data_IF_603072974282
#
_entry.id   IF_603072974282
#
_cell.length_a   1.000
_cell.length_b   1.000
_cell.length_c   1.000
_cell.angle_alpha   90.00
_cell.angle_beta   90.00
_cell.angle_gamma   90.00
#
_symmetry.space_group_name_H-M   'P 1'
#
loop_
_entity.id
_entity.type
_entity.pdbx_description
1 polymer ?
#
# COMPACT_ATOMS: atom_id res chain seq x y z
N UNK A 1 10.70 61.90 3.30
CA UNK A 1 11.32 62.73 4.29
C UNK A 1 12.54 62.19 4.71
N UNK A 2 13.79 62.83 3.93
CA UNK A 2 14.75 63.89 3.60
C UNK A 2 15.60 63.12 2.07
N UNK A 3 15.09 63.40 1.01
CA UNK A 3 16.57 63.54 0.42
C UNK A 3 18.16 64.14 0.74
N UNK A 4 18.73 63.92 0.17
CA UNK A 4 20.33 64.44 0.25
C UNK A 4 20.76 64.37 -0.82
N UNK A 5 21.55 65.12 -1.81
CA UNK A 5 21.87 64.65 -3.22
C UNK A 5 23.46 65.28 -2.82
N UNK A 6 24.50 64.41 -4.03
CA UNK A 6 25.55 65.71 -4.48
C UNK A 6 26.90 64.95 -4.15
N UNK A 7 27.73 65.11 -5.44
CA UNK A 7 29.26 64.97 -4.96
C UNK A 7 29.84 64.27 -6.22
N UNK A 8 29.73 65.19 -7.03
CA UNK A 8 30.50 64.83 -8.62
C UNK A 8 31.90 65.37 -8.35
N UNK A 9 32.94 64.22 -8.66
CA UNK A 9 34.10 64.79 -8.73
C UNK A 9 34.96 64.17 -10.07
N UNK A 10 34.95 64.95 -11.23
CA UNK A 10 35.30 64.31 -12.45
C UNK A 10 37.05 64.79 -12.17
N UNK A 11 38.36 64.12 -12.04
CA UNK A 11 39.58 64.05 -12.40
C UNK A 11 39.61 63.26 -13.94
N UNK A 12 40.30 63.85 -14.61
CA UNK A 12 41.13 63.22 -15.68
C UNK A 12 42.52 63.03 -15.47
N UNK A 13 43.25 62.02 -15.77
CA UNK A 13 44.48 61.70 -15.42
C UNK A 13 44.85 60.48 -16.48
N UNK A 14 45.66 60.93 -17.02
CA UNK A 14 46.19 59.68 -18.48
C UNK A 14 47.49 58.98 -17.95
N UNK A 15 47.36 57.78 -18.75
CA UNK A 15 48.47 56.83 -19.15
C UNK A 15 49.44 56.05 -17.81
N UNK A 16 49.41 55.04 -18.37
CA UNK A 16 50.63 53.86 -18.62
C UNK A 16 50.37 52.64 -18.75
N UNK A 17 50.16 52.25 -20.08
CA UNK A 17 50.33 50.48 -19.52
C UNK A 17 51.26 49.80 -19.33
N UNK A 18 50.44 48.78 -18.73
CA UNK A 18 51.61 47.04 -17.93
C UNK A 18 50.36 45.87 -18.43
N UNK A 19 50.82 45.31 -19.27
CA UNK A 19 50.10 44.67 -19.71
C UNK A 19 50.59 43.23 -18.52
N UNK A 20 49.28 42.94 -17.52
CA UNK A 20 49.62 42.31 -16.98
C UNK A 20 49.24 40.71 -16.86
N UNK A 21 50.15 39.90 -17.15
CA UNK A 21 50.03 38.34 -17.64
C UNK A 21 48.55 37.88 -16.70
N UNK A 22 47.54 37.58 -17.27
CA UNK A 22 46.59 37.25 -16.04
C UNK A 22 46.99 35.62 -15.86
N UNK A 23 47.82 35.15 -14.80
CA UNK A 23 47.97 33.83 -14.48
C UNK A 23 47.32 32.90 -13.97
N UNK A 24 46.19 32.37 -14.94
CA UNK A 24 45.37 31.26 -14.65
C UNK A 24 45.46 30.44 -13.44
N UNK A 25 45.22 30.25 -12.59
CA UNK A 25 45.50 29.65 -11.54
C UNK A 25 45.50 28.14 -11.35
N UNK A 26 46.12 27.77 -11.05
CA UNK A 26 46.21 25.69 -11.52
C UNK A 26 45.08 25.28 -11.44
N UNK A 27 44.48 24.42 -12.48
CA UNK A 27 43.40 23.63 -11.89
C UNK A 27 43.51 22.76 -11.23
N UNK A 28 42.22 22.92 -10.13
CA UNK A 28 42.21 22.77 -8.78
C UNK A 28 41.64 21.07 -9.09
N UNK A 29 42.53 20.20 -8.10
CA UNK A 29 42.80 19.07 -8.19
C UNK A 29 41.22 18.42 -8.43
N UNK A 30 40.73 17.57 -9.23
CA UNK A 30 39.27 16.76 -9.37
C UNK A 30 39.27 16.23 -7.84
N UNK A 31 37.39 16.30 -7.62
CA UNK A 31 37.53 15.11 -5.90
C UNK A 31 37.53 14.29 -6.51
N UNK A 32 37.92 13.28 -5.81
CA UNK A 32 38.20 11.68 -5.77
C UNK A 32 37.33 10.81 -6.47
N UNK A 33 36.66 10.36 -7.31
CA UNK A 33 35.96 9.74 -8.00
C UNK A 33 34.81 8.57 -6.15
N UNK A 34 33.49 9.39 -6.39
CA UNK A 34 33.17 9.32 -5.06
C UNK A 34 32.44 7.60 -5.58
N UNK A 35 33.02 6.95 -4.66
CA UNK A 35 32.61 5.32 -4.52
C UNK A 35 31.25 4.97 -4.86
N UNK A 36 31.16 4.34 -5.98
CA UNK A 36 29.67 3.69 -6.37
C UNK A 36 29.28 3.40 -4.98
N UNK A 37 28.38 3.90 -4.20
CA UNK A 37 27.38 3.02 -3.06
C UNK A 37 26.59 2.15 -3.79
N UNK A 38 27.13 0.85 -3.42
CA UNK A 38 25.94 -0.18 -4.44
C UNK A 38 24.57 0.16 -3.66
N UNK A 39 23.83 0.04 -4.28
CA UNK A 39 22.27 0.29 -3.86
C UNK A 39 22.08 -0.92 -3.23
N UNK A 40 21.17 -0.44 -2.32
CA UNK A 40 20.96 -1.58 -1.00
C UNK A 40 19.95 -2.51 -1.55
N UNK A 41 20.27 -4.00 -0.77
CA UNK A 41 20.13 -4.90 -1.84
C UNK A 41 18.08 -4.88 -2.11
N UNK A 42 17.39 -5.31 -3.31
CA UNK A 42 15.75 -4.80 -2.96
C UNK A 42 15.06 -5.60 -2.10
N UNK A 43 14.47 -5.34 -1.61
CA UNK A 43 13.55 -5.99 -0.44
C UNK A 43 13.07 -7.29 -0.65
N UNK A 44 13.19 -8.47 0.04
CA UNK A 44 12.87 -9.62 -0.24
C UNK A 44 11.19 -9.33 -0.01
N UNK A 45 10.50 -9.95 -0.89
CA UNK A 45 9.16 -9.92 -0.58
C UNK A 45 8.32 -10.38 -1.57
N UNK A 46 6.88 -11.12 -1.19
CA UNK A 46 6.10 -12.86 -2.18
C UNK A 46 5.02 -12.28 -1.81
N UNK A 47 3.90 -12.97 -2.43
CA UNK A 47 2.48 -13.40 -2.06
C UNK A 47 3.12 -14.99 -1.69
N UNK A 48 1.93 -15.52 -1.07
CA UNK A 48 2.30 -16.45 0.01
C UNK A 48 0.41 -17.29 -0.36
N UNK A 49 -0.25 -16.29 -1.04
CA UNK A 49 -1.70 -16.97 -1.67
C UNK A 49 -2.71 -15.78 -1.56
N UNK A 50 -3.41 -16.08 -2.78
CA UNK A 50 -4.55 -15.01 -3.30
C UNK A 50 -5.73 -15.40 -3.54
N UNK A 51 -6.96 -15.43 -2.90
CA UNK A 51 -8.22 -16.21 -3.58
C UNK A 51 -9.36 -14.92 -3.45
N UNK A 52 -9.98 -15.16 -4.82
CA UNK A 52 -10.90 -14.04 -4.95
C UNK A 52 -12.23 -14.95 -5.15
N UNK A 53 -13.12 -14.66 -4.97
CA UNK A 53 -13.96 -15.69 -5.00
C UNK A 53 -15.90 -14.16 -5.34
N UNK A 54 -16.49 -14.53 -6.32
CA UNK A 54 -17.22 -13.56 -6.65
C UNK A 54 -18.80 -14.25 -7.03
N UNK A 55 -19.67 -13.82 -6.03
CA UNK A 55 -21.15 -14.08 -6.37
C UNK A 55 -22.07 -13.33 -6.79
N UNK A 56 -22.97 -13.14 -7.49
CA UNK A 56 -24.40 -12.74 -7.98
C UNK A 56 -25.37 -12.92 -7.90
N UNK A 57 -26.71 -12.07 -7.38
CA UNK A 57 -27.83 -12.46 -6.84
C UNK A 57 -28.89 -11.31 -7.90
N UNK A 58 -29.88 -11.80 -7.75
CA UNK A 58 -30.66 -10.60 -8.68
C UNK A 58 -31.94 -10.31 -6.89
N UNK A 59 -32.07 -8.54 -7.00
CA UNK A 59 -33.19 -8.54 -6.18
C UNK A 59 -34.52 -8.58 -6.64
N UNK A 60 -35.45 -9.64 -5.94
CA UNK A 60 -36.40 -10.30 -5.62
C UNK A 60 -37.51 -9.09 -4.86
N UNK A 61 -36.82 -8.38 -3.79
CA UNK A 61 -37.72 -7.73 -2.95
C UNK A 61 -37.28 -6.54 -2.12
N UNK A 62 -37.77 -5.25 -2.18
CA UNK A 62 -37.23 -4.42 -1.41
C UNK A 62 -37.90 -3.56 -0.68
N UNK A 63 -37.87 -3.59 1.01
CA UNK A 63 -38.65 -2.73 1.49
C UNK A 63 -37.95 -1.70 2.53
N UNK A 64 -38.22 -0.61 1.79
CA UNK A 64 -37.21 0.69 2.22
C UNK A 64 -37.56 1.05 3.81
N UNK A 65 -38.54 0.76 4.55
CA UNK A 65 -38.96 1.17 5.37
C UNK A 65 -38.45 0.26 6.43
N UNK A 66 -38.10 -0.92 6.40
CA UNK A 66 -37.27 -1.67 7.29
C UNK A 66 -36.40 -2.44 6.57
N UNK A 67 -35.74 -1.64 5.85
CA UNK A 67 -34.32 -2.03 4.93
C UNK A 67 -34.50 -3.32 4.16
N UNK A 68 -35.35 -4.10 4.84
CA UNK A 68 -35.05 -5.73 4.05
C UNK A 68 -35.27 -6.06 2.87
N UNK A 69 -33.90 -5.93 1.87
CA UNK A 69 -33.91 -6.75 0.77
C UNK A 69 -33.92 -8.21 0.68
N UNK A 70 -34.56 -8.73 -0.27
CA UNK A 70 -34.97 -9.94 -0.56
C UNK A 70 -33.44 -10.45 -1.97
N UNK A 71 -32.76 -11.50 -1.83
CA UNK A 71 -31.98 -11.34 -2.90
C UNK A 71 -32.24 -13.28 -3.39
N UNK A 72 -32.00 -13.23 -4.72
CA UNK A 72 -32.09 -14.46 -5.63
C UNK A 72 -30.80 -14.79 -6.11
N UNK A 73 -30.08 -15.99 -5.55
CA UNK A 73 -28.52 -16.21 -6.14
C UNK A 73 -28.88 -17.27 -7.32
N UNK A 74 -28.30 -17.13 -7.93
CA UNK A 74 -27.41 -18.16 -9.43
C UNK A 74 -27.88 -19.40 -8.90
N UNK A 75 -27.73 -20.28 -7.81
CA UNK A 75 -28.67 -21.50 -7.37
C UNK A 75 -30.16 -21.96 -7.38
N UNK A 76 -30.26 -20.38 -7.41
CA UNK A 76 -31.92 -20.40 -7.35
C UNK A 76 -32.62 -20.21 -5.80
N UNK A 77 -31.70 -20.30 -4.72
CA UNK A 77 -32.15 -19.98 -3.22
C UNK A 77 -32.18 -18.42 -3.23
N UNK A 78 -33.42 -18.66 -2.26
CA UNK A 78 -33.77 -17.41 -2.03
C UNK A 78 -33.04 -16.36 -0.17
N UNK A 79 -32.65 -15.55 -0.19
CA UNK A 79 -32.11 -15.01 1.39
C UNK A 79 -32.72 -13.63 1.09
N UNK A 80 -33.12 -13.21 2.52
CA UNK A 80 -33.67 -11.84 3.07
C UNK A 80 -32.66 -11.68 4.06
N UNK A 81 -32.37 -10.13 3.83
CA UNK A 81 -30.90 -9.69 3.85
C UNK A 81 -31.13 -8.39 4.94
N UNK A 82 -31.22 -7.70 5.67
CA UNK A 82 -31.27 -6.46 6.28
C UNK A 82 -29.77 -5.35 5.96
N UNK A 83 -30.29 -4.03 5.19
CA UNK A 83 -29.01 -3.56 4.86
C UNK A 83 -29.02 -2.69 5.63
N UNK A 84 -27.83 -2.59 6.51
CA UNK A 84 -27.28 -1.57 7.34
C UNK A 84 -27.50 -0.18 7.58
N UNK A 85 -27.03 0.81 8.31
CA UNK A 85 -27.44 2.14 7.97
C UNK A 85 -26.45 2.49 7.23
N UNK A 86 -24.83 1.96 7.00
CA UNK A 86 -23.85 2.59 6.13
C UNK A 86 -24.57 2.04 4.54
N UNK A 87 -25.34 1.49 4.00
CA UNK A 87 -25.49 1.35 2.69
C UNK A 87 -26.59 2.39 2.76
N UNK A 88 -25.92 3.27 1.56
CA UNK A 88 -26.36 4.53 1.29
C UNK A 88 -27.51 4.33 -0.25
N UNK A 89 -28.42 5.17 -0.83
CA UNK A 89 -29.13 4.88 -1.82
C UNK A 89 -29.63 4.37 -2.11
N UNK A 90 -30.37 3.11 -0.75
CA UNK A 90 -30.90 2.22 -1.00
C UNK A 90 -32.34 2.18 -2.02
N UNK A 91 -32.71 3.45 -1.79
CA UNK A 91 -33.94 4.19 -2.56
C UNK A 91 -33.56 3.84 -3.96
N UNK A 92 -32.79 3.61 -4.64
CA UNK A 92 -32.00 3.49 -6.11
C UNK A 92 -31.97 1.90 -6.34
N UNK A 93 -32.25 0.94 -5.65
CA UNK A 93 -32.44 -0.49 -5.83
C UNK A 93 -33.93 -1.03 -6.46
N UNK A 94 -33.81 -1.57 -7.41
CA UNK A 94 -34.87 -1.80 -7.97
C UNK A 94 -34.87 -3.76 -8.28
N UNK A 95 -36.17 -3.96 -8.03
CA UNK A 95 -36.52 -5.22 -8.38
C UNK A 95 -36.07 -5.78 -9.64
N UNK A 96 -35.34 -6.80 -9.95
CA UNK A 96 -34.28 -7.08 -11.22
C UNK A 96 -33.08 -6.89 -11.14
N UNK A 97 -32.56 -5.74 -10.49
CA UNK A 97 -31.31 -5.26 -10.39
C UNK A 97 -29.98 -6.61 -9.63
N UNK A 98 -29.26 -6.19 -10.19
CA UNK A 98 -28.23 -7.59 -9.76
C UNK A 98 -27.21 -6.87 -8.51
N UNK A 99 -27.08 -7.89 -7.67
CA UNK A 99 -26.08 -7.64 -6.54
C UNK A 99 -24.55 -8.69 -7.30
N UNK A 100 -23.59 -8.03 -7.37
CA UNK A 100 -22.70 -8.50 -6.98
C UNK A 100 -21.57 -8.32 -5.82
N UNK A 101 -21.20 -9.37 -5.24
CA UNK A 101 -20.78 -9.45 -3.87
C UNK A 101 -19.29 -9.66 -4.66
N UNK A 102 -18.12 -9.77 -4.14
CA UNK A 102 -16.77 -10.06 -4.41
C UNK A 102 -16.01 -9.85 -3.07
N UNK A 103 -15.72 -11.30 -2.61
CA UNK A 103 -14.86 -11.51 -1.53
C UNK A 103 -13.57 -11.69 -2.13
N UNK A 104 -12.30 -10.97 -1.55
CA UNK A 104 -11.24 -11.49 -1.93
C UNK A 104 -9.99 -11.39 -0.60
N UNK A 105 -9.16 -12.49 -0.52
CA UNK A 105 -8.08 -12.88 0.70
C UNK A 105 -7.09 -12.77 0.08
N UNK A 106 -5.77 -12.60 0.64
CA UNK A 106 -4.49 -12.69 0.34
C UNK A 106 -3.46 -12.13 1.32
N UNK A 107 -2.69 -12.81 1.54
CA UNK A 107 -1.71 -13.36 2.33
C UNK A 107 -0.16 -12.85 1.92
N UNK A 108 0.58 -12.00 2.27
CA UNK A 108 1.92 -11.48 1.40
C UNK A 108 2.77 -11.36 2.59
N UNK A 109 4.06 -11.22 2.35
CA UNK A 109 5.29 -11.18 3.40
C UNK A 109 5.98 -10.47 2.44
N UNK A 110 7.01 -9.56 3.36
CA UNK A 110 8.24 -8.84 3.21
C UNK A 110 9.62 -8.47 4.18
N UNK A 111 10.68 -8.78 3.90
CA UNK A 111 11.60 -8.92 4.75
C UNK A 111 12.28 -7.53 4.72
N UNK A 112 12.36 -7.08 6.27
CA UNK A 112 13.26 -5.69 6.33
C UNK A 112 14.74 -6.03 6.92
N UNK A 113 15.41 -5.41 6.62
CA UNK A 113 16.50 -5.50 7.76
C UNK A 113 16.54 -4.74 9.04
N UNK A 114 17.46 -5.50 10.15
CA UNK A 114 16.70 -5.05 11.15
C UNK A 114 17.05 -3.50 11.92
N UNK A 115 16.50 -3.28 12.88
CA UNK A 115 16.41 -2.04 13.45
C UNK A 115 15.10 -0.95 12.61
N UNK A 116 14.36 -1.77 11.94
CA UNK A 116 12.83 -1.06 11.52
C UNK A 116 11.46 -1.26 12.22
N UNK A 117 11.29 -0.83 13.59
CA UNK A 117 10.58 -1.13 14.23
C UNK A 117 10.65 -2.86 15.09
N UNK A 118 9.61 -2.49 16.53
CA UNK A 118 9.62 -3.73 17.02
C UNK A 118 8.51 -5.00 16.72
N UNK A 119 8.60 -6.38 16.89
CA UNK A 119 7.63 -7.13 16.48
C UNK A 119 6.43 -6.58 16.80
N UNK A 120 5.27 -7.14 16.03
CA UNK A 120 4.16 -6.35 16.44
C UNK A 120 3.05 -6.85 15.95
N UNK A 121 1.44 -6.58 16.26
CA UNK A 121 0.84 -6.53 15.60
C UNK A 121 0.27 -5.31 14.85
N UNK A 122 -0.10 -5.38 14.04
CA UNK A 122 -1.16 -4.12 13.37
C UNK A 122 -1.74 -4.29 13.20
N UNK A 123 -3.37 -3.61 12.88
CA UNK A 123 -4.48 -3.63 12.18
C UNK A 123 -4.19 -2.62 11.55
N UNK A 124 -5.63 -2.19 10.59
CA UNK A 124 -6.02 -1.08 9.68
C UNK A 124 -7.38 -2.02 9.42
N UNK A 125 -8.77 -0.68 9.57
CA UNK A 125 -10.05 -1.20 8.21
C UNK A 125 -10.04 0.22 7.30
N UNK A 126 -10.21 -0.13 6.41
CA UNK A 126 -10.76 0.90 5.72
C UNK A 126 -12.28 0.57 4.74
N UNK A 127 -13.12 1.50 4.74
CA UNK A 127 -14.62 1.42 4.33
C UNK A 127 -14.82 2.14 3.41
N UNK A 128 -15.11 1.36 1.84
CA UNK A 128 -15.47 2.62 1.23
C UNK A 128 -17.57 2.56 0.05
N UNK A 129 -17.56 3.46 0.29
CA UNK A 129 -18.57 3.91 -0.39
C UNK A 129 -19.41 4.35 -1.42
N UNK A 130 -20.40 4.02 -1.90
CA UNK A 130 -20.82 4.78 -3.02
C UNK A 130 -21.26 6.17 -2.77
N UNK A 131 -20.93 7.20 -4.12
CA UNK A 131 -21.48 8.45 -3.43
C UNK A 131 -22.79 8.91 -3.76
N UNK A 132 -23.74 9.82 -2.86
CA UNK A 132 -24.80 10.47 -2.81
C UNK A 132 -25.76 9.68 -4.71
N UNK A 133 -26.29 9.42 -4.59
CA UNK A 133 -26.72 9.27 -6.21
C UNK A 133 -26.47 8.44 -6.95
N UNK A 134 -25.89 7.25 -6.60
CA UNK A 134 -25.54 6.33 -7.62
C UNK A 134 -25.92 5.19 -7.10
N UNK A 135 -26.09 4.51 -7.50
CA UNK A 135 -26.18 2.43 -7.03
C UNK A 135 -25.70 2.45 -6.02
N UNK A 136 -26.14 1.75 -4.88
CA UNK A 136 -25.63 1.04 -3.56
C UNK A 136 -24.58 0.28 -3.89
N UNK A 137 -23.34 0.81 -2.93
CA UNK A 137 -21.66 -0.01 -3.29
C UNK A 137 -21.03 0.39 -2.51
N UNK A 138 -20.30 -0.22 -1.73
CA UNK A 138 -19.03 -0.26 -1.27
C UNK A 138 -18.04 -1.42 -0.82
N UNK A 139 -17.28 -0.75 0.04
CA UNK A 139 -15.99 -2.25 0.13
C UNK A 139 -15.89 -2.24 1.62
N UNK A 140 -15.53 -3.16 2.32
CA UNK A 140 -14.46 -2.97 3.63
C UNK A 140 -13.50 -3.99 3.15
N UNK A 141 -12.76 -3.19 3.46
CA UNK A 141 -11.27 -4.21 3.53
C UNK A 141 -10.60 -4.24 4.84
N UNK A 142 -10.09 -5.11 5.41
CA UNK A 142 -9.49 -5.72 6.77
C UNK A 142 -7.96 -5.56 6.30
N UNK A 143 -7.08 -5.37 7.18
CA UNK A 143 -5.57 -5.64 6.76
C UNK A 143 -4.70 -6.30 8.36
N UNK A 144 -4.74 -7.11 8.36
CA UNK A 144 -3.83 -7.32 9.68
C UNK A 144 -2.48 -7.69 9.43
N UNK A 145 -0.89 -6.93 9.59
CA UNK A 145 0.41 -7.00 9.55
C UNK A 145 0.95 -7.68 10.84
N UNK A 146 1.39 -8.83 11.04
CA UNK A 146 2.03 -9.33 12.15
C UNK A 146 3.31 -8.89 11.39
N UNK A 147 4.48 -8.03 12.41
CA UNK A 147 5.65 -8.01 12.24
C UNK A 147 6.26 -9.39 13.33
N UNK A 148 7.50 -10.22 12.99
CA UNK A 148 7.98 -11.28 13.47
C UNK A 148 9.77 -11.01 13.21
N UNK A 149 10.70 -11.54 14.03
CA UNK A 149 12.29 -11.65 13.70
C UNK A 149 12.88 -13.12 13.07
N UNK A 150 13.39 -13.17 12.28
CA UNK A 150 14.03 -14.11 11.90
C UNK A 150 15.01 -15.06 13.05
N UNK A 151 14.38 -15.96 13.48
CA UNK A 151 15.27 -16.34 15.13
C UNK A 151 16.44 -17.33 14.09
N UNK A 152 16.18 -18.24 13.24
CA UNK A 152 16.70 -19.52 12.85
C UNK A 152 16.70 -19.54 11.64
N UNK A 153 17.18 -19.62 10.72
CA UNK A 153 17.55 -20.42 9.37
C UNK A 153 18.29 -21.53 8.94
N UNK A 154 17.61 -22.87 8.68
CA UNK A 154 17.78 -23.89 7.86
C UNK A 154 17.34 -24.13 6.83
N UNK A 155 18.86 -24.01 6.14
CA UNK A 155 18.58 -23.66 4.52
C UNK A 155 18.37 -24.90 4.09
N UNK A 156 19.06 -26.18 4.44
CA UNK A 156 19.32 -27.75 4.15
C UNK A 156 17.66 -28.16 4.19
N UNK A 157 16.82 -27.57 5.34
CA UNK A 157 15.70 -28.05 5.58
C UNK A 157 14.42 -27.49 4.70
N UNK A 158 14.68 -26.50 4.11
CA UNK A 158 14.14 -24.78 4.00
C UNK A 158 13.23 -24.40 4.70
N UNK A 159 13.70 -24.60 6.30
CA UNK A 159 12.35 -23.77 6.95
C UNK A 159 13.36 -22.82 7.84
N UNK A 160 12.62 -21.69 8.09
CA UNK A 160 12.86 -20.42 8.58
C UNK A 160 12.21 -20.49 10.14
N UNK A 161 12.62 -20.28 11.26
CA UNK A 161 12.59 -20.05 12.63
C UNK A 161 11.78 -19.05 12.95
N UNK A 162 10.46 -17.73 12.92
CA UNK A 162 10.19 -17.10 13.35
C UNK A 162 9.84 -16.67 14.31
N UNK A 163 10.19 -15.46 15.60
CA UNK A 163 9.98 -15.10 16.95
C UNK A 163 8.85 -13.92 16.78
N UNK A 164 7.82 -14.41 17.10
CA UNK A 164 6.54 -13.45 16.86
C UNK A 164 6.70 -12.31 18.21
N UNK A 165 5.75 -11.72 18.43
CA UNK A 165 5.58 -10.31 19.34
C UNK A 165 5.55 -11.08 20.87
N UNK A 166 5.45 -11.86 21.30
CA UNK A 166 5.06 -12.48 22.44
C UNK A 166 6.55 -13.35 23.03
N UNK A 167 6.94 -13.37 21.95
CA UNK A 167 8.15 -14.51 22.33
C UNK A 167 8.07 -16.11 21.66
N UNK A 168 6.80 -16.20 21.01
CA UNK A 168 6.74 -17.39 20.87
C UNK A 168 7.29 -17.61 19.39
N UNK A 169 7.85 -18.91 18.98
CA UNK A 169 8.68 -19.58 17.91
C UNK A 169 7.70 -20.43 16.50
N UNK A 170 8.06 -20.40 15.99
CA UNK A 170 7.32 -20.93 15.12
C UNK A 170 8.01 -21.37 13.63
N UNK A 171 8.04 -22.43 13.32
CA UNK A 171 9.09 -22.83 12.57
C UNK A 171 8.01 -22.86 10.89
N UNK A 172 8.46 -22.12 9.62
CA UNK A 172 7.60 -22.44 8.78
C UNK A 172 8.47 -22.65 7.80
N UNK A 173 7.85 -23.65 6.32
CA UNK A 173 8.60 -24.20 5.31
C UNK A 173 8.65 -23.04 4.07
N UNK A 174 9.50 -22.37 3.72
CA UNK A 174 10.28 -22.02 2.87
C UNK A 174 9.70 -22.38 1.35
N UNK A 175 8.31 -22.15 0.53
CA UNK A 175 8.12 -22.77 -0.81
C UNK A 175 9.28 -22.21 -2.03
N UNK A 176 10.24 -21.23 -1.83
CA UNK A 176 11.50 -21.44 -2.37
C UNK A 176 12.19 -20.96 -2.01
N UNK A 177 13.66 -22.14 -1.58
CA UNK A 177 14.57 -21.95 -0.86
C UNK A 177 15.75 -21.13 -1.24
N UNK A 178 15.69 -20.64 -2.59
CA UNK A 178 16.63 -19.45 -3.16
C UNK A 178 16.43 -18.14 -2.28
N UNK A 179 15.54 -17.55 -2.04
CA UNK A 179 15.22 -16.55 -1.17
C UNK A 179 15.92 -16.63 0.48
N UNK A 180 15.90 -17.74 0.50
CA UNK A 180 16.97 -18.01 2.15
C UNK A 180 18.33 -17.33 1.65
N UNK A 181 18.92 -17.51 0.99
CA UNK A 181 20.25 -16.60 0.32
C UNK A 181 20.29 -15.18 0.67
N UNK A 182 19.21 -14.20 0.14
CA UNK A 182 18.65 -13.14 0.67
C UNK A 182 18.86 -12.46 1.97
N UNK A 183 18.30 -13.44 2.91
CA UNK A 183 18.08 -12.84 4.37
C UNK A 183 18.46 -13.54 5.44
N UNK A 184 18.55 -12.75 6.73
CA UNK A 184 19.54 -12.83 7.68
C UNK A 184 19.35 -13.59 9.05
N UNK A 185 19.73 -13.80 10.13
CA UNK A 185 19.29 -13.77 11.08
C UNK A 185 19.37 -12.62 11.96
N UNK A 186 18.06 -11.94 12.78
CA UNK A 186 17.60 -10.89 13.01
C UNK A 186 16.71 -9.87 12.12
N UNK A 187 16.91 -10.28 10.28
CA UNK A 187 15.71 -10.15 9.88
C UNK A 187 14.23 -9.73 10.36
N UNK A 188 13.36 -8.65 10.00
CA UNK A 188 12.60 -8.66 10.33
C UNK A 188 11.37 -8.88 9.29
N UNK A 189 10.17 -9.68 8.99
CA UNK A 189 9.49 -10.58 8.14
C UNK A 189 7.90 -9.65 8.63
N UNK A 190 7.30 -9.01 7.89
CA UNK A 190 6.11 -7.95 7.91
C UNK A 190 4.97 -9.12 7.22
N UNK A 191 3.99 -10.04 7.56
CA UNK A 191 4.10 -10.83 7.53
C UNK A 191 1.83 -10.04 7.30
N UNK A 192 2.02 -10.06 5.93
CA UNK A 192 0.07 -9.14 5.79
C UNK A 192 -0.40 -10.20 5.22
N UNK A 193 -1.98 -10.14 5.84
CA UNK A 193 -2.94 -11.03 5.56
C UNK A 193 -4.03 -9.54 5.31
N UNK A 194 -4.63 -9.81 4.07
CA UNK A 194 -5.98 -8.87 3.62
C UNK A 194 -7.19 -9.60 3.11
N UNK A 195 -8.07 -9.29 3.94
CA UNK A 195 -9.77 -9.44 3.11
C UNK A 195 -10.28 -8.33 2.61
N UNK A 196 -11.35 -8.39 1.77
CA UNK A 196 -11.59 -7.84 1.36
C UNK A 196 -13.06 -8.21 0.96
N UNK A 197 -14.05 -7.41 1.57
CA UNK A 197 -15.56 -7.56 0.80
C UNK A 197 -16.13 -6.33 0.13
N UNK A 198 -16.28 -6.54 -1.07
CA UNK A 198 -17.39 -5.84 -2.08
C UNK A 198 -18.64 -5.70 -2.62
N UNK A 199 -19.40 -4.73 -2.17
CA UNK A 199 -20.58 -5.09 -2.70
C UNK A 199 -20.90 -3.67 -3.89
N UNK A 200 -21.06 -4.47 -4.92
CA UNK A 200 -22.39 -3.57 -6.14
C UNK A 200 -23.53 -3.97 -6.26
N UNK A 201 -24.20 -2.87 -6.57
CA UNK A 201 -25.79 -3.04 -7.23
C UNK A 201 -25.52 -2.27 -8.82
N UNK A 202 -25.89 -3.43 -9.79
CA UNK A 202 -25.79 -2.87 -11.38
C UNK A 202 -27.16 -3.09 -11.68
N UNK A 203 -27.65 -2.19 -12.48
CA UNK A 203 -28.59 -1.92 -12.96
C UNK A 203 -28.92 -3.80 -14.23
N UNK A 204 -30.05 -4.26 -13.97
CA UNK A 204 -30.04 -5.12 -14.96
C UNK A 204 -30.25 -4.83 -16.65
N UNK A 205 -29.13 -5.00 -17.33
CA UNK A 205 -29.02 -4.49 -18.18
C UNK A 205 -30.76 -4.54 -18.90
N UNK A 206 -30.75 -3.76 -20.01
CA UNK A 206 -32.04 -3.27 -20.67
C UNK A 206 -31.52 -4.18 -22.33
N UNK A 207 -32.27 -5.46 -22.64
CA UNK A 207 -31.57 -6.31 -23.80
C UNK A 207 -32.37 -5.11 -24.77
#
# INVERSE_FOLDING_TARGET
>A
MTLRTIGIVLCAGALAGCAAKKSTPPPEPAPPPRAAVKPPPAPVAGSIGEDTVTGTATVQRINLKTRHVTLKGADGKTVTIVAGPEVRNLAQVKKGDVVRITYHESMAYKVEKPGKGSPGVSTSTNVSRAELGQKPGGSVTSTVTVRVTIAAIDKAGSHVTLRGPKGDLRVVKVRDPSKLDAVHVGDVVDITYTEALAVAVEEKGRK
#
